data_IF_697871819301
#
_entry.id   IF_697871819301
#
_cell.length_a   1.000
_cell.length_b   1.000
_cell.length_c   1.000
_cell.angle_alpha   90.00
_cell.angle_beta   90.00
_cell.angle_gamma   90.00
#
_symmetry.space_group_name_H-M   'P 1'
#
loop_
_entity.id
_entity.type
_entity.pdbx_description
1 polymer ?
#
# COMPACT_ATOMS: atom_id res chain seq x y z
N UNK A 1 -41.70 -8.77 7.55
CA UNK A 1 -40.12 -9.36 7.37
C UNK A 1 -39.36 -8.06 5.92
N UNK A 2 -39.11 -6.88 6.33
CA UNK A 2 -38.41 -5.98 5.26
C UNK A 2 -37.43 -6.87 4.70
N UNK A 3 -36.58 -7.72 3.83
CA UNK A 3 -35.60 -7.65 3.18
C UNK A 3 -34.86 -6.51 3.37
N UNK A 4 -33.45 -6.45 3.82
CA UNK A 4 -32.60 -5.57 3.86
C UNK A 4 -31.92 -5.78 2.21
N UNK A 5 -32.19 -4.70 2.06
CA UNK A 5 -31.41 -4.55 0.43
C UNK A 5 -30.11 -4.27 0.67
N UNK A 6 -29.72 -5.23 0.08
CA UNK A 6 -27.66 -5.71 0.13
C UNK A 6 -27.63 -4.82 -0.47
N UNK A 7 -26.82 -3.97 0.18
CA UNK A 7 -25.94 -2.82 -0.44
C UNK A 7 -25.24 -3.34 -2.17
N UNK A 8 -25.98 -1.77 -3.06
CA UNK A 8 -25.83 -2.39 -4.33
C UNK A 8 -23.75 -1.94 -4.43
N UNK A 9 -23.21 -3.26 -4.56
CA UNK A 9 -21.35 -2.63 -4.19
C UNK A 9 -21.48 -2.48 -5.96
N UNK A 10 -20.62 -1.61 -5.92
CA UNK A 10 -19.66 -0.45 -7.14
C UNK A 10 -18.69 -1.60 -8.01
N UNK A 11 -18.81 -1.49 -9.37
CA UNK A 11 -17.53 -2.26 -10.01
C UNK A 11 -16.61 -1.14 -10.34
N UNK A 12 -15.53 -2.02 -10.82
CA UNK A 12 -14.36 -0.77 -11.03
C UNK A 12 -14.27 0.21 -12.04
N UNK A 13 -15.04 -0.76 -13.27
CA UNK A 13 -15.50 -0.27 -14.01
C UNK A 13 -16.66 1.41 -14.30
N UNK A 14 -17.26 1.09 -12.95
CA UNK A 14 -18.46 2.18 -12.30
C UNK A 14 -17.89 3.15 -11.47
N UNK A 15 -16.78 2.67 -10.78
CA UNK A 15 -15.86 3.81 -10.23
C UNK A 15 -14.72 4.69 -10.97
N UNK A 16 -14.84 4.46 -12.49
CA UNK A 16 -14.24 4.71 -12.98
C UNK A 16 -14.37 5.94 -13.96
N UNK A 17 -15.86 5.50 -13.98
CA UNK A 17 -16.92 6.62 -14.61
C UNK A 17 -17.36 8.13 -13.60
N UNK A 18 -16.65 7.52 -11.91
CA UNK A 18 -17.04 8.50 -11.43
C UNK A 18 -16.61 10.07 -11.38
N UNK A 19 -16.94 11.15 -11.50
CA UNK A 19 -16.12 12.48 -11.83
C UNK A 19 -15.59 12.64 -10.81
N UNK A 20 -13.80 12.70 -11.48
CA UNK A 20 -12.60 13.55 -10.28
C UNK A 20 -12.73 14.62 -10.05
N UNK A 21 -12.91 14.39 -8.81
CA UNK A 21 -12.52 14.72 -7.30
C UNK A 21 -11.16 15.73 -7.09
N UNK A 22 -10.70 16.84 -7.41
CA UNK A 22 -9.30 17.77 -6.82
C UNK A 22 -9.04 17.73 -5.95
N UNK A 23 -9.87 17.36 -4.88
CA UNK A 23 -9.97 17.94 -3.47
C UNK A 23 -9.82 16.81 -2.00
N UNK A 24 -9.91 15.29 -2.54
CA UNK A 24 -9.62 14.45 -2.16
C UNK A 24 -9.12 13.16 -3.15
N UNK A 25 -8.70 12.11 -2.61
CA UNK A 25 -8.31 10.58 -3.48
C UNK A 25 -9.44 10.07 -2.72
N UNK A 26 -10.07 9.08 -3.80
CA UNK A 26 -11.25 8.00 -3.74
C UNK A 26 -11.18 6.68 -3.92
N UNK A 27 -10.74 5.82 -3.00
CA UNK A 27 -10.66 4.51 -3.76
C UNK A 27 -11.69 3.77 -3.90
N UNK A 28 -11.73 2.39 -4.09
CA UNK A 28 -13.02 1.21 -4.12
C UNK A 28 -12.38 0.17 -2.89
N UNK A 29 -13.04 -0.02 -1.67
CA UNK A 29 -12.99 -1.08 -0.94
C UNK A 29 -14.04 -1.59 -0.68
N UNK A 30 -13.98 -3.21 -1.54
CA UNK A 30 -14.87 -3.90 -1.73
C UNK A 30 -16.15 -3.76 -2.16
N UNK A 31 -15.99 -2.97 -3.55
CA UNK A 31 -17.31 -1.91 -3.81
C UNK A 31 -17.97 -1.08 -3.19
N UNK A 32 -16.89 -0.42 -2.52
CA UNK A 32 -17.54 0.22 -1.48
C UNK A 32 -16.50 1.62 -1.73
N UNK A 33 -17.06 2.71 -2.13
CA UNK A 33 -16.95 4.50 -2.45
C UNK A 33 -15.82 4.47 -0.96
N UNK A 34 -14.26 5.04 -1.05
CA UNK A 34 -14.05 5.49 0.22
C UNK A 34 -13.35 6.70 -0.33
N UNK A 35 -13.71 7.56 0.59
CA UNK A 35 -13.51 9.42 0.36
C UNK A 35 -11.74 9.24 1.10
N UNK A 36 -10.75 9.71 0.49
CA UNK A 36 -9.51 9.66 1.67
C UNK A 36 -8.90 11.15 1.60
N UNK A 37 -8.44 11.50 2.57
CA UNK A 37 -7.93 13.14 2.40
C UNK A 37 -6.81 13.12 2.35
N UNK A 38 -6.20 14.16 1.26
CA UNK A 38 -4.94 14.39 0.84
C UNK A 38 -3.95 14.44 2.19
N UNK A 39 -3.05 13.50 1.83
CA UNK A 39 -1.68 13.84 2.53
C UNK A 39 -1.16 14.93 3.36
N UNK A 40 -0.62 15.28 4.43
CA UNK A 40 -0.18 15.98 4.94
C UNK A 40 1.42 16.21 4.79
N UNK A 41 1.87 17.47 4.74
CA UNK A 41 3.31 17.75 4.72
C UNK A 41 4.35 16.38 4.90
N UNK A 42 3.99 15.96 6.64
CA UNK A 42 5.38 14.93 7.02
C UNK A 42 4.92 13.52 6.61
N UNK A 43 3.70 13.32 5.77
CA UNK A 43 3.72 12.24 5.53
C UNK A 43 4.24 11.83 3.92
N UNK A 44 4.05 13.20 3.06
CA UNK A 44 4.81 13.14 1.64
C UNK A 44 6.37 13.25 1.86
N UNK A 45 6.77 14.20 2.98
CA UNK A 45 8.29 14.03 3.41
C UNK A 45 8.94 12.16 3.54
N UNK A 46 8.12 11.86 4.54
CA UNK A 46 8.20 10.30 4.82
C UNK A 46 8.13 9.54 3.11
N UNK A 47 7.04 9.52 2.83
CA UNK A 47 7.26 9.08 1.29
C UNK A 47 8.10 9.23 0.24
N UNK A 48 8.35 10.34 0.50
CA UNK A 48 10.15 10.49 -0.50
C UNK A 48 11.47 10.08 0.10
N UNK A 49 11.37 10.12 1.65
CA UNK A 49 12.49 9.42 2.18
C UNK A 49 12.08 7.96 2.06
N UNK A 50 11.20 7.53 2.10
CA UNK A 50 11.67 5.89 1.54
C UNK A 50 11.71 5.37 0.54
N UNK A 51 11.32 5.96 -0.81
CA UNK A 51 11.52 6.32 -1.91
C UNK A 51 13.09 6.44 -2.09
N UNK A 52 13.76 7.36 -1.84
CA UNK A 52 15.18 7.47 -1.59
C UNK A 52 16.08 6.77 -1.32
N UNK A 53 15.51 6.14 -0.18
CA UNK A 53 16.36 4.90 0.48
C UNK A 53 15.85 3.78 -0.22
N UNK A 54 14.85 3.12 -0.85
CA UNK A 54 14.42 1.70 -1.26
C UNK A 54 14.91 1.71 -2.46
N UNK A 55 14.81 2.85 -3.59
CA UNK A 55 15.28 3.36 -4.98
C UNK A 55 16.78 2.32 -5.41
N UNK A 56 17.55 2.57 -4.33
CA UNK A 56 18.96 1.77 -4.83
C UNK A 56 18.90 0.24 -4.15
N UNK A 57 18.18 -0.13 -3.52
CA UNK A 57 17.82 -1.80 -3.28
C UNK A 57 17.15 -2.26 -3.77
N UNK A 58 15.97 -2.00 -4.75
CA UNK A 58 15.05 -2.51 -5.49
C UNK A 58 15.45 -2.19 -6.97
N UNK A 59 16.43 -1.75 -7.31
CA UNK A 59 16.84 -1.43 -8.56
C UNK A 59 17.20 -2.49 -9.78
N UNK A 60 17.20 -3.56 -9.39
CA UNK A 60 17.26 -5.15 -9.93
C UNK A 60 16.35 -5.85 -10.08
N UNK A 61 15.37 -5.32 -8.92
CA UNK A 61 13.93 -6.17 -8.86
C UNK A 61 13.02 -5.56 -9.40
N UNK A 62 13.10 -4.17 -9.66
CA UNK A 62 11.59 -3.41 -9.92
C UNK A 62 11.86 -1.63 -9.60
N UNK A 63 10.60 -1.26 -9.25
CA UNK A 63 10.59 -0.15 -9.18
C UNK A 63 10.37 0.80 -7.76
N UNK A 64 10.43 1.30 -7.48
CA UNK A 64 10.22 2.19 -6.00
C UNK A 64 8.82 3.29 -6.42
N UNK A 65 7.48 3.38 -6.35
CA UNK A 65 6.56 4.25 -6.51
C UNK A 65 5.56 4.60 -5.61
N UNK A 66 5.33 5.65 -5.39
CA UNK A 66 3.96 6.33 -4.44
C UNK A 66 2.74 6.72 -5.28
N UNK A 67 1.89 6.67 -4.19
CA UNK A 67 0.27 6.94 -4.28
C UNK A 67 0.14 5.66 -5.84
N UNK A 68 0.65 4.69 -5.85
CA UNK A 68 0.37 3.30 -7.15
C UNK A 68 -1.12 2.74 -6.88
N UNK A 69 -1.97 3.25 -7.25
CA UNK A 69 -2.90 2.38 -7.69
C UNK A 69 -2.74 1.26 -7.89
N UNK A 70 -3.77 0.17 -7.40
CA UNK A 70 -3.93 -1.44 -8.31
C UNK A 70 -5.03 -1.70 -7.66
N UNK A 71 -5.32 -3.14 -8.58
CA UNK A 71 -6.51 -3.59 -8.50
C UNK A 71 -6.20 -5.04 -7.41
N UNK A 72 -6.14 -5.42 -6.69
CA UNK A 72 -5.92 -6.47 -5.78
C UNK A 72 -7.16 -7.34 -5.91
N UNK A 73 -7.97 -7.01 -6.29
CA UNK A 73 -9.57 -7.86 -6.36
C UNK A 73 -9.82 -6.81 -7.60
N UNK A 74 -9.97 -7.89 -9.22
CA UNK A 74 -10.04 -7.04 -10.42
C UNK A 74 -11.15 -6.57 -10.34
N UNK A 75 -12.60 -6.66 -9.65
CA UNK A 75 -13.78 -6.05 -10.19
C UNK A 75 -14.30 -5.12 -8.75
N UNK A 76 -13.99 -5.03 -7.76
CA UNK A 76 -14.39 -4.54 -6.93
C UNK A 76 -13.79 -4.09 -5.63
N UNK A 77 -12.43 -3.89 -6.33
CA UNK A 77 -11.18 -2.89 -5.12
C UNK A 77 -10.35 -2.25 -6.26
N UNK A 78 -10.30 -0.90 -5.79
CA UNK A 78 -9.15 -0.17 -6.16
C UNK A 78 -8.45 0.00 -4.99
N UNK A 79 -7.08 0.57 -4.75
CA UNK A 79 -6.57 1.03 -3.64
C UNK A 79 -5.20 1.79 -4.12
N UNK A 80 -4.54 2.44 -3.49
CA UNK A 80 -2.93 3.23 -3.50
C UNK A 80 -2.33 2.53 -2.38
N UNK A 81 -0.86 2.14 -2.51
CA UNK A 81 0.08 2.53 -2.22
C UNK A 81 0.64 3.52 -1.21
N UNK A 82 1.12 3.82 -0.33
CA UNK A 82 1.85 5.41 -0.17
C UNK A 82 2.73 4.85 -0.44
N UNK A 83 3.80 3.88 -0.65
CA UNK A 83 4.95 3.62 -1.21
C UNK A 83 4.70 2.05 -1.64
N UNK A 84 4.98 1.84 -2.87
CA UNK A 84 5.25 0.14 -3.12
C UNK A 84 6.88 -0.11 -4.15
N UNK A 85 7.16 -1.33 -4.17
CA UNK A 85 7.66 -1.86 -4.91
C UNK A 85 7.09 -2.50 -5.72
N UNK A 86 7.67 -2.32 -6.87
CA UNK A 86 6.71 -3.35 -8.18
C UNK A 86 7.64 -4.06 -9.00
N UNK A 87 7.97 -5.02 -9.11
CA UNK A 87 8.64 -6.22 -10.15
C UNK A 87 8.61 -5.33 -11.61
N UNK A 88 9.46 -5.72 -11.91
CA UNK A 88 9.83 -4.93 -13.50
C UNK A 88 9.17 -5.11 -14.67
N UNK A 89 8.54 -6.91 -14.44
CA UNK A 89 7.91 -7.45 -15.12
C UNK A 89 6.10 -6.69 -15.67
N UNK A 90 5.65 -6.76 -13.80
CA UNK A 90 4.29 -6.55 -13.31
C UNK A 90 4.41 -5.09 -13.83
N UNK A 91 4.86 -4.13 -13.80
CA UNK A 91 4.95 -2.54 -14.03
C UNK A 91 4.90 -2.96 -15.65
N UNK A 92 5.48 -3.62 -16.52
CA UNK A 92 5.93 -3.78 -17.87
C UNK A 92 4.63 -3.79 -18.41
N UNK A 93 3.80 -5.05 -17.60
CA UNK A 93 2.68 -5.43 -18.34
C UNK A 93 1.39 -4.36 -17.50
N UNK A 94 1.70 -3.52 -17.07
CA UNK A 94 0.34 -2.25 -16.67
C UNK A 94 0.67 -1.16 -17.62
N UNK A 95 -0.38 -1.38 -18.43
CA UNK A 95 -0.81 -0.14 -19.66
C UNK A 95 -1.22 1.29 -19.04
N UNK A 96 -2.55 1.41 -19.83
CA UNK A 96 -3.56 2.32 -18.95
C UNK A 96 -4.66 2.41 -18.26
N UNK A 97 -3.71 2.10 -17.09
CA UNK A 97 -4.94 1.74 -15.93
C UNK A 97 -4.01 1.14 -14.78
N UNK A 98 -5.06 0.39 -13.61
CA UNK A 98 -4.66 0.20 -12.30
C UNK A 98 -3.54 -1.35 -12.58
N UNK A 99 -2.31 -1.27 -11.45
CA UNK A 99 -1.54 -2.90 -12.00
C UNK A 99 -2.67 -3.59 -11.48
N UNK A 100 -2.45 -4.50 -12.54
CA UNK A 100 -2.76 -6.08 -11.97
C UNK A 100 -2.46 -6.77 -10.69
N UNK A 101 -3.52 -7.15 -9.27
CA UNK A 101 -2.57 -7.30 -8.18
C UNK A 101 -1.75 -6.86 -7.63
N UNK A 102 -1.30 -7.31 -6.64
CA UNK A 102 -0.79 -6.15 -5.57
C UNK A 102 0.57 -6.13 -5.57
N UNK A 103 1.32 -4.66 -5.57
CA UNK A 103 3.05 -4.66 -5.42
C UNK A 103 3.67 -5.81 -4.20
N UNK A 104 4.64 -6.48 -5.34
CA UNK A 104 5.53 -6.85 -4.07
C UNK A 104 5.71 -6.41 -2.84
N UNK A 105 6.03 -5.34 -2.92
CA UNK A 105 5.84 -4.87 -1.16
C UNK A 105 4.94 -3.58 -1.21
N UNK A 106 4.39 -3.38 -0.52
CA UNK A 106 3.38 -1.90 0.11
C UNK A 106 3.39 -1.87 1.57
N UNK A 107 3.89 -0.91 1.32
CA UNK A 107 4.32 0.30 2.71
C UNK A 107 3.10 1.28 2.90
N UNK A 108 2.34 0.70 3.90
CA UNK A 108 1.63 1.95 4.36
C UNK A 108 1.99 3.08 5.36
N UNK A 109 2.15 4.27 5.38
CA UNK A 109 1.98 5.25 6.36
C UNK A 109 1.00 5.71 7.29
N UNK A 110 1.18 4.74 9.09
CA UNK A 110 -0.04 5.70 9.58
C UNK A 110 -0.39 6.88 9.62
N UNK A 111 -1.82 6.68 9.34
CA UNK A 111 -2.37 7.88 9.92
C UNK A 111 -3.37 8.28 11.12
N UNK A 112 -4.06 8.94 11.69
CA UNK A 112 -4.71 8.85 12.73
C UNK A 112 -6.46 8.73 12.47
N UNK A 113 -6.35 8.39 10.86
CA UNK A 113 -7.51 7.81 10.47
C UNK A 113 -7.47 6.46 10.10
N UNK A 114 -6.48 5.79 10.34
CA UNK A 114 -6.59 4.53 10.06
C UNK A 114 -6.60 3.72 11.47
N UNK A 115 -7.89 2.52 11.34
CA UNK A 115 -8.21 1.84 12.20
C UNK A 115 -7.19 0.28 12.05
N UNK A 116 -7.08 -0.10 13.29
CA UNK A 116 -5.94 -1.31 13.01
C UNK A 116 -6.95 -2.54 12.47
N UNK A 117 -8.09 -2.51 12.37
CA UNK A 117 -8.71 -3.38 11.81
C UNK A 117 -8.68 -3.59 9.72
N UNK A 118 -8.91 -2.18 9.62
CA UNK A 118 -8.94 -1.54 8.38
C UNK A 118 -7.06 -1.91 7.94
N UNK A 119 -6.37 -1.67 8.75
CA UNK A 119 -4.64 -1.90 8.28
C UNK A 119 -4.46 -3.90 8.10
N UNK A 120 -5.36 -4.39 8.85
CA UNK A 120 -4.87 -5.51 8.90
C UNK A 120 -6.00 -6.08 7.51
N UNK A 121 -7.23 -6.35 7.36
CA UNK A 121 -7.98 -6.53 6.14
C UNK A 121 -6.71 -5.61 4.88
N UNK A 122 -6.07 -4.74 4.87
CA UNK A 122 -5.61 -4.00 3.98
C UNK A 122 -4.53 -5.60 3.62
N UNK A 123 -3.31 -5.59 4.57
CA UNK A 123 -2.46 -6.57 4.72
C UNK A 123 -3.00 -7.57 4.37
N UNK A 124 -3.99 -8.21 4.42
CA UNK A 124 -4.66 -9.77 4.26
C UNK A 124 -4.48 -9.80 2.55
N UNK A 125 -5.73 -8.65 2.18
CA UNK A 125 -5.87 -8.22 0.63
C UNK A 125 -4.62 -8.67 0.10
N UNK A 126 -3.82 -7.59 0.13
CA UNK A 126 -2.33 -8.10 -0.58
C UNK A 126 -1.79 -8.93 -0.67
N UNK A 127 -1.53 -9.41 0.66
CA UNK A 127 -0.57 -10.92 0.86
C UNK A 127 -1.28 -12.02 0.24
N UNK A 128 -2.45 -11.70 -0.25
CA UNK A 128 -3.42 -13.23 -0.66
C UNK A 128 -3.22 -12.66 -2.29
N UNK A 129 -2.98 -11.72 -3.34
CA UNK A 129 -2.91 -11.40 -4.09
C UNK A 129 -1.39 -10.69 -4.92
N UNK A 130 -0.18 -11.36 -4.39
CA UNK A 130 0.82 -11.04 -5.16
C UNK A 130 1.73 -10.21 -4.03
N UNK A 131 1.39 -9.53 -3.14
CA UNK A 131 2.24 -9.10 -2.34
C UNK A 131 3.11 -9.94 -1.21
N UNK A 132 4.52 -10.13 -1.29
CA UNK A 132 5.35 -10.59 -0.38
C UNK A 132 5.42 -10.07 1.29
N UNK A 133 5.86 -8.83 1.36
CA UNK A 133 5.32 -8.11 2.58
C UNK A 133 5.05 -6.92 2.49
N UNK A 134 3.92 -6.63 3.48
CA UNK A 134 3.65 -5.40 4.24
C UNK A 134 3.86 -4.65 4.86
N UNK A 135 4.16 -3.47 4.44
CA UNK A 135 5.28 -2.89 5.65
C UNK A 135 3.88 -1.71 6.55
N UNK A 136 3.81 -1.54 7.46
CA UNK A 136 3.30 -0.50 8.30
C UNK A 136 4.53 0.19 9.11
N UNK A 137 4.19 1.63 8.78
CA UNK A 137 5.27 2.81 9.03
C UNK A 137 4.28 3.42 9.59
N UNK A 138 5.07 3.19 11.41
CA UNK A 138 4.28 4.23 12.30
C UNK A 138 5.45 5.39 12.64
N UNK A 139 4.84 6.67 12.29
CA UNK A 139 5.94 7.75 12.23
C UNK A 139 6.04 8.54 13.68
N UNK A 140 4.81 7.78 15.02
CA UNK A 140 4.60 8.73 16.29
C UNK A 140 5.55 7.94 16.79
N UNK A 141 5.44 6.27 16.81
CA UNK A 141 6.27 5.84 17.30
C UNK A 141 7.86 5.19 16.70
N UNK A 142 7.93 5.77 15.63
CA UNK A 142 9.28 5.28 15.18
C UNK A 142 9.59 3.80 14.76
N UNK A 143 8.31 2.82 14.24
CA UNK A 143 8.56 1.89 14.34
C UNK A 143 8.02 1.17 12.85
N UNK A 144 8.54 0.16 12.72
CA UNK A 144 7.52 -0.54 11.02
C UNK A 144 7.59 -2.29 11.34
N UNK A 145 6.36 -2.10 11.09
CA UNK A 145 5.77 -3.62 11.15
C UNK A 145 5.93 -4.26 9.68
N UNK A 146 6.37 -5.12 9.70
CA UNK A 146 6.48 -6.21 8.57
C UNK A 146 5.45 -7.21 8.77
N UNK A 147 4.63 -7.70 7.87
CA UNK A 147 4.09 -8.98 7.62
C UNK A 147 4.38 -9.06 6.58
N UNK A 148 4.33 -10.65 6.60
CA UNK A 148 4.84 -11.39 5.38
C UNK A 148 3.65 -12.50 5.05
N UNK A 149 3.89 -12.54 3.82
CA UNK A 149 2.95 -13.65 3.05
C UNK A 149 2.34 -15.32 3.94
N UNK A 150 3.03 -15.84 4.88
CA UNK A 150 3.35 -17.00 6.09
C UNK A 150 2.12 -16.26 7.28
N UNK A 151 1.75 -15.14 7.20
CA UNK A 151 0.95 -14.44 7.95
C UNK A 151 2.27 -14.10 9.42
N UNK A 152 3.25 -14.05 9.80
CA UNK A 152 4.23 -13.64 10.38
C UNK A 152 4.40 -12.27 10.52
N UNK A 153 4.20 -11.58 11.64
CA UNK A 153 4.28 -10.21 11.98
C UNK A 153 5.43 -9.98 12.98
N UNK A 154 6.50 -8.89 11.97
CA UNK A 154 7.22 -8.57 13.34
C UNK A 154 7.52 -7.20 13.34
N UNK A 155 7.97 -6.50 14.64
CA UNK A 155 7.91 -4.57 14.58
C UNK A 155 9.76 -4.65 14.79
N UNK A 156 10.14 -3.37 14.10
CA UNK A 156 11.09 -2.93 14.12
C UNK A 156 11.13 -1.57 14.75
N UNK A 157 12.22 -1.47 15.45
CA UNK A 157 12.30 -0.05 16.49
C UNK A 157 13.76 0.42 16.32
N UNK A 158 13.57 1.64 16.80
CA UNK A 158 15.47 1.92 16.25
C UNK A 158 16.29 1.25 17.01
N UNK A 159 17.83 1.51 16.15
CA UNK A 159 18.66 0.29 16.67
C UNK A 159 18.83 -0.81 15.63
N UNK A 160 17.36 -1.47 15.39
CA UNK A 160 17.33 -2.36 14.30
C UNK A 160 17.01 -2.02 12.72
N UNK A 161 17.36 -3.50 12.37
CA UNK A 161 17.37 -3.22 10.67
C UNK A 161 16.38 -4.18 10.08
N UNK A 162 15.65 -3.79 8.97
CA UNK A 162 14.39 -4.22 8.77
C UNK A 162 14.76 -5.15 7.03
N UNK A 163 14.94 -6.50 7.49
CA UNK A 163 15.53 -7.49 6.07
C UNK A 163 13.65 -7.35 5.42
N UNK A 164 14.36 -7.55 3.97
CA UNK A 164 13.51 -7.37 3.29
C UNK A 164 13.75 -8.34 1.97
N UNK A 165 12.83 -9.13 1.53
CA UNK A 165 13.18 -10.38 0.30
C UNK A 165 12.90 -9.01 -0.96
N UNK A 166 11.67 -8.21 -0.65
CA UNK A 166 11.25 -7.96 -1.84
C UNK A 166 12.10 -6.49 -2.40
N UNK A 167 12.90 -6.24 -1.51
CA UNK A 167 14.45 -5.44 -1.87
C UNK A 167 15.49 -6.00 -2.44
N UNK A 168 15.73 -7.22 -2.57
CA UNK A 168 17.26 -8.19 -3.28
C UNK A 168 17.84 -8.78 -1.51
N UNK A 169 16.87 -9.72 -0.95
CA UNK A 169 17.96 -9.62 0.61
C UNK A 169 18.14 -8.81 1.11
N UNK A 170 17.86 -6.97 0.85
CA UNK A 170 18.29 -6.08 1.34
C UNK A 170 17.72 -5.89 2.94
N UNK A 171 18.37 -5.24 3.84
CA UNK A 171 18.17 -4.54 4.72
C UNK A 171 18.13 -3.06 5.05
N UNK A 172 17.16 -2.48 5.98
CA UNK A 172 17.19 -0.99 6.38
C UNK A 172 17.08 -0.65 7.28
N UNK A 173 18.25 -0.10 8.36
CA UNK A 173 18.19 0.62 9.55
C UNK A 173 16.83 1.40 9.89
N UNK A 174 16.36 1.13 10.94
CA UNK A 174 14.73 2.10 11.56
C UNK A 174 15.29 3.29 11.79
N UNK A 175 16.90 3.66 12.31
CA UNK A 175 17.42 4.97 12.11
C UNK A 175 17.17 5.92 10.87
N UNK A 176 17.73 5.15 9.94
CA UNK A 176 17.33 5.89 8.54
C UNK A 176 16.37 6.34 7.93
N UNK A 177 15.07 5.54 8.39
CA UNK A 177 13.68 5.97 7.82
C UNK A 177 13.36 7.00 9.17
N UNK A 178 13.23 7.09 10.08
CA UNK A 178 12.92 8.16 10.94
C UNK A 178 14.12 9.59 11.79
N UNK A 179 15.49 9.27 11.32
CA UNK A 179 16.45 9.86 11.26
C UNK A 179 16.53 11.36 11.03
#
# INVERSE_FOLDING_TARGET
MAALAEPLLMTVEQFDLLPERKDVSEELHWGQLVTLSRPKAWHVKLQMKLTQLLQPMAAEQGYVVVELPFRAVPEYDVRAADVAVVAKSLWDEANEGYLAGAPELVIEILSPSHSKSQIREYAALCLANGCEEFWVVDHRNKTVTVTKKDGRSVRYSPGMDVPSNALGAASIGIDLIFG
#
